data_IF_948135314705
#
_entry.id   IF_948135314705
#
_cell.length_a   1.000
_cell.length_b   1.000
_cell.length_c   1.000
_cell.angle_alpha   90.00
_cell.angle_beta   90.00
_cell.angle_gamma   90.00
#
_symmetry.space_group_name_H-M   'P 1'
#
loop_
_entity.id
_entity.type
_entity.pdbx_description
1 polymer ?
#
# COMPACT_ATOMS: atom_id res chain seq x y z
N UNK A 1 28.10 -25.06 -1.77
CA UNK A 1 27.36 -24.86 -0.32
C UNK A 1 26.95 -23.64 -0.28
N UNK A 2 26.60 -22.33 -0.49
CA UNK A 2 26.54 -21.77 0.65
C UNK A 2 26.03 -21.90 1.81
N UNK A 3 26.90 -20.84 3.17
CA UNK A 3 26.86 -20.89 4.32
C UNK A 3 25.34 -20.14 4.13
N UNK A 4 24.51 -21.14 5.11
CA UNK A 4 23.32 -20.48 5.39
C UNK A 4 23.64 -19.14 5.65
N UNK A 5 24.27 -18.87 6.74
CA UNK A 5 24.46 -17.05 6.99
C UNK A 5 24.60 -16.14 5.79
N UNK A 6 25.20 -16.87 4.51
CA UNK A 6 25.56 -15.75 3.38
C UNK A 6 24.15 -16.21 2.87
N UNK A 7 23.43 -16.92 2.60
CA UNK A 7 21.92 -16.43 2.12
C UNK A 7 21.03 -15.44 3.18
N UNK A 8 20.96 -15.98 4.73
CA UNK A 8 20.49 -14.69 5.25
C UNK A 8 20.89 -13.19 4.81
N UNK A 9 22.03 -13.22 4.93
CA UNK A 9 23.10 -11.91 4.58
C UNK A 9 22.52 -11.24 3.53
N UNK A 10 22.34 -12.10 2.28
CA UNK A 10 22.28 -11.64 1.15
C UNK A 10 20.43 -11.32 0.74
N UNK A 11 19.82 -12.18 1.24
CA UNK A 11 18.54 -12.47 0.98
C UNK A 11 17.96 -11.99 2.38
N UNK A 12 17.89 -11.90 3.47
CA UNK A 12 16.51 -11.44 4.58
C UNK A 12 16.53 -10.55 4.12
N UNK A 13 17.23 -9.12 3.72
CA UNK A 13 16.13 -7.95 4.00
C UNK A 13 15.48 -7.47 2.36
N UNK A 14 15.69 -8.63 1.21
CA UNK A 14 15.58 -8.34 -0.33
C UNK A 14 14.82 -7.17 -0.41
N UNK A 15 13.54 -7.89 0.14
CA UNK A 15 11.99 -7.47 0.65
C UNK A 15 11.92 -5.97 0.26
N UNK A 16 12.99 -5.37 1.45
CA UNK A 16 13.02 -3.61 1.81
C UNK A 16 13.82 -3.36 0.78
N UNK A 17 14.53 -3.53 -0.12
CA UNK A 17 15.67 -3.32 -0.92
C UNK A 17 17.13 -3.51 -0.90
N UNK A 18 16.88 -3.75 0.49
CA UNK A 18 18.64 -4.37 0.58
C UNK A 18 18.86 -5.44 0.61
N UNK A 19 20.06 -6.12 -0.47
CA UNK A 19 20.69 -7.40 -0.98
C UNK A 19 20.75 -7.78 -2.43
N UNK A 20 20.45 -8.96 -2.45
CA UNK A 20 20.62 -9.31 -3.80
C UNK A 20 19.71 -9.68 -4.64
N UNK A 21 19.41 -8.88 -5.58
CA UNK A 21 17.84 -8.72 -6.43
C UNK A 21 17.20 -10.11 -7.48
N UNK A 22 18.79 -10.65 -8.05
CA UNK A 22 18.74 -12.35 -8.71
C UNK A 22 17.99 -13.06 -7.66
N UNK A 23 17.06 -13.80 -7.78
CA UNK A 23 16.79 -14.73 -7.14
C UNK A 23 17.64 -15.76 -7.83
N UNK A 24 17.74 -17.05 -6.80
CA UNK A 24 18.45 -18.37 -6.88
C UNK A 24 17.70 -18.77 -7.81
N UNK A 25 18.44 -19.52 -9.18
CA UNK A 25 17.47 -20.08 -10.17
C UNK A 25 18.06 -21.59 -10.12
N UNK A 26 18.56 -22.39 -9.45
CA UNK A 26 18.84 -23.95 -9.31
C UNK A 26 19.17 -23.67 -7.92
N UNK A 27 18.49 -24.94 -7.51
CA UNK A 27 19.01 -25.56 -6.11
C UNK A 27 18.49 -25.00 -4.80
N UNK A 28 17.26 -25.36 -4.51
CA UNK A 28 16.77 -24.45 -3.39
C UNK A 28 16.91 -25.63 -2.24
N UNK A 29 17.90 -24.70 -1.32
CA UNK A 29 18.08 -25.30 0.23
C UNK A 29 16.39 -24.98 1.12
N UNK A 30 16.81 -25.37 2.01
CA UNK A 30 15.63 -25.08 3.12
C UNK A 30 16.07 -23.95 3.37
N UNK A 31 17.40 -23.55 3.76
CA UNK A 31 17.38 -22.43 4.22
C UNK A 31 17.11 -21.43 3.20
N UNK A 32 17.24 -21.67 1.59
CA UNK A 32 16.77 -20.31 1.07
C UNK A 32 15.03 -20.09 0.96
N UNK A 33 14.32 -21.12 1.21
CA UNK A 33 13.32 -21.66 1.04
C UNK A 33 12.44 -20.54 2.48
N UNK A 34 13.14 -20.51 3.73
CA UNK A 34 12.84 -20.11 4.86
C UNK A 34 13.29 -18.95 4.57
N UNK A 35 14.41 -18.30 4.06
CA UNK A 35 14.70 -16.71 4.33
C UNK A 35 14.48 -15.97 2.89
N UNK A 36 13.58 -16.54 1.59
CA UNK A 36 12.83 -16.03 0.95
C UNK A 36 11.71 -15.90 1.53
N UNK A 37 11.18 -16.70 1.97
CA UNK A 37 9.36 -16.80 2.31
C UNK A 37 9.24 -15.43 3.45
N UNK A 38 10.61 -16.03 4.59
CA UNK A 38 10.96 -14.73 5.45
C UNK A 38 10.85 -13.38 5.18
N UNK A 39 11.53 -13.41 3.94
CA UNK A 39 11.93 -11.77 3.50
C UNK A 39 10.64 -11.16 3.22
N UNK A 40 9.82 -11.85 2.29
CA UNK A 40 8.68 -11.27 1.82
C UNK A 40 7.53 -11.44 3.04
N UNK A 41 7.53 -11.98 3.90
CA UNK A 41 6.41 -11.88 5.02
C UNK A 41 6.88 -10.63 5.72
N UNK A 42 8.08 -10.19 6.17
CA UNK A 42 8.87 -8.88 6.85
C UNK A 42 8.03 -7.08 6.07
N UNK A 43 7.97 -7.55 4.48
CA UNK A 43 6.56 -6.72 3.99
C UNK A 43 5.36 -6.68 4.42
N UNK A 44 5.05 -7.76 3.91
CA UNK A 44 3.47 -8.07 5.02
C UNK A 44 3.48 -7.67 6.50
N UNK A 45 4.41 -7.87 7.33
CA UNK A 45 4.13 -7.44 8.66
C UNK A 45 4.42 -5.81 8.60
N UNK A 46 5.68 -5.40 7.83
CA UNK A 46 5.38 -3.78 7.77
C UNK A 46 4.39 -3.22 6.92
N UNK A 47 3.60 -3.47 6.21
CA UNK A 47 2.06 -3.27 6.19
C UNK A 47 0.87 -3.41 6.88
N UNK A 48 0.85 -4.30 7.50
CA UNK A 48 -0.24 -4.69 8.69
C UNK A 48 0.03 -4.02 9.65
N UNK A 49 1.45 -3.43 10.70
CA UNK A 49 1.68 -2.97 11.29
C UNK A 49 1.26 -1.24 10.46
N UNK A 50 1.30 -0.78 9.93
CA UNK A 50 0.99 0.66 9.61
C UNK A 50 -0.33 0.46 8.98
N UNK A 51 -1.14 -0.08 8.62
CA UNK A 51 -2.61 -0.80 7.92
C UNK A 51 -2.87 -0.16 9.52
N UNK A 52 -3.10 -1.04 10.60
CA UNK A 52 -3.37 -1.32 12.01
C UNK A 52 -3.37 -0.41 12.77
N UNK A 53 -1.97 0.24 12.44
CA UNK A 53 -1.96 1.96 13.74
C UNK A 53 -3.16 2.83 12.92
N UNK A 54 -2.88 3.08 11.41
CA UNK A 54 -3.50 4.53 10.83
C UNK A 54 -5.02 3.91 11.11
N UNK A 55 -5.78 2.50 10.99
CA UNK A 55 -6.64 1.89 11.05
C UNK A 55 -7.26 1.41 12.38
N UNK A 56 -6.53 2.42 13.47
CA UNK A 56 -6.99 2.10 14.87
C UNK A 56 -7.44 3.12 15.29
N UNK A 57 -6.50 4.72 14.77
CA UNK A 57 -7.19 6.32 14.97
C UNK A 57 -7.94 6.66 14.05
N UNK A 58 -7.79 5.92 13.26
CA UNK A 58 -9.00 6.38 12.16
C UNK A 58 -10.38 5.68 12.84
N UNK A 59 -10.66 4.51 13.05
CA UNK A 59 -11.63 3.77 13.40
C UNK A 59 -12.12 4.44 15.07
N UNK A 60 -11.32 4.72 15.68
CA UNK A 60 -11.51 5.47 16.77
C UNK A 60 -12.16 7.03 16.90
N UNK A 61 -11.55 7.89 16.05
CA UNK A 61 -12.05 8.93 15.32
C UNK A 61 -13.32 9.07 15.08
N UNK A 62 -14.06 7.76 13.78
CA UNK A 62 -15.03 7.73 13.55
C UNK A 62 -15.98 7.25 14.35
N UNK A 63 -15.92 6.93 15.41
CA UNK A 63 -16.40 6.02 16.51
C UNK A 63 -16.86 7.34 17.47
N UNK A 64 -15.53 7.96 17.32
CA UNK A 64 -16.20 9.65 18.19
C UNK A 64 -16.98 10.13 17.54
N UNK A 65 -16.83 10.57 16.35
CA UNK A 65 -17.74 11.11 15.38
C UNK A 65 -19.49 10.91 15.49
N UNK A 66 -19.30 9.37 15.30
CA UNK A 66 -20.95 8.60 15.08
C UNK A 66 -21.60 8.87 16.34
N UNK A 67 -20.72 8.77 18.05
CA UNK A 67 -21.57 8.99 18.97
C UNK A 67 -22.07 10.69 19.44
N UNK A 68 -21.55 11.88 18.40
CA UNK A 68 -21.81 13.20 18.39
C UNK A 68 -22.96 13.37 18.29
N UNK A 69 -23.62 14.37 19.37
CA UNK A 69 -25.15 14.32 19.31
C UNK A 69 -25.17 15.15 17.81
N UNK A 70 -24.50 15.98 17.11
CA UNK A 70 -24.83 16.65 15.79
C UNK A 70 -24.83 15.93 14.65
N UNK A 71 -25.95 16.19 14.24
CA UNK A 71 -26.56 15.54 13.13
C UNK A 71 -25.53 15.33 11.91
N UNK A 72 -24.81 16.53 11.69
CA UNK A 72 -23.92 16.61 10.37
C UNK A 72 -22.62 15.56 10.45
N UNK A 73 -22.30 15.76 11.78
CA UNK A 73 -20.96 14.67 12.05
C UNK A 73 -21.08 13.21 12.52
N UNK A 74 -22.13 12.86 12.73
CA UNK A 74 -22.38 11.58 12.71
C UNK A 74 -22.83 11.04 11.60
N UNK A 75 -24.16 11.76 10.83
CA UNK A 75 -24.39 10.73 9.56
C UNK A 75 -23.06 10.35 7.96
N UNK A 76 -22.43 11.25 8.35
CA UNK A 76 -20.89 11.38 7.64
C UNK A 76 -20.44 9.59 8.05
N UNK A 77 -20.39 10.12 9.31
CA UNK A 77 -19.79 8.22 9.90
C UNK A 77 -20.68 7.31 10.41
N UNK A 78 -21.84 7.26 10.23
CA UNK A 78 -22.45 6.47 9.93
C UNK A 78 -22.59 5.84 8.55
N UNK A 79 -22.22 6.09 7.67
CA UNK A 79 -22.37 5.87 6.08
C UNK A 79 -20.77 5.70 5.69
N UNK A 80 -19.79 6.13 6.12
CA UNK A 80 -18.30 5.64 5.76
C UNK A 80 -17.96 4.25 6.56
N UNK A 81 -18.90 3.92 7.72
CA UNK A 81 -18.94 2.85 8.28
C UNK A 81 -19.79 2.13 7.70
N UNK A 82 -20.52 2.29 7.51
CA UNK A 82 -21.73 1.29 6.21
C UNK A 82 -21.05 0.85 5.22
N UNK A 83 -20.52 2.09 4.38
CA UNK A 83 -20.19 1.71 3.09
C UNK A 83 -18.65 0.80 2.90
N UNK A 84 -17.85 1.09 3.64
CA UNK A 84 -16.81 0.12 4.06
C UNK A 84 -17.32 -1.42 5.29
N UNK A 85 -17.96 -1.26 5.80
CA UNK A 85 -18.09 -2.64 6.84
C UNK A 85 -19.30 -3.75 5.42
N UNK A 86 -19.57 -2.96 5.01
CA UNK A 86 -21.25 -3.31 3.66
C UNK A 86 -20.62 -3.82 2.63
N UNK A 87 -19.42 -3.85 1.89
CA UNK A 87 -18.90 -4.03 0.71
C UNK A 87 -17.65 -4.74 0.74
N UNK A 88 -17.45 -5.51 0.00
CA UNK A 88 -16.31 -6.83 0.29
C UNK A 88 -14.93 -5.40 -0.24
N UNK A 89 -13.87 -6.77 0.59
CA UNK A 89 -12.86 -5.88 0.40
C UNK A 89 -12.00 -6.34 -0.66
N UNK A 90 -12.35 -7.33 -1.82
CA UNK A 90 -12.03 -7.27 -2.76
C UNK A 90 -12.34 -6.47 -3.84
N UNK A 91 -13.57 -5.56 -3.99
CA UNK A 91 -14.13 -4.41 -4.61
C UNK A 91 -13.59 -3.21 -3.84
N UNK A 92 -12.97 -3.49 -2.74
CA UNK A 92 -12.37 -2.02 -2.14
C UNK A 92 -11.13 -1.79 -2.99
N UNK A 93 -10.31 -2.76 -2.79
CA UNK A 93 -8.56 -2.96 -3.23
C UNK A 93 -9.09 -2.64 -4.63
N UNK A 94 -9.63 -3.16 -5.37
CA UNK A 94 -10.21 -3.13 -6.76
C UNK A 94 -9.99 -0.96 -7.38
N UNK A 95 -11.35 -1.16 -6.72
CA UNK A 95 -11.33 0.76 -6.95
C UNK A 95 -9.88 1.25 -6.55
N UNK A 96 -9.36 1.16 -5.60
CA UNK A 96 -8.13 2.08 -5.23
C UNK A 96 -7.10 1.75 -5.97
N UNK A 97 -6.53 0.72 -6.94
CA UNK A 97 -5.75 0.15 -7.65
C UNK A 97 -6.54 0.82 -8.95
N UNK A 98 -7.50 0.75 -9.20
CA UNK A 98 -7.54 1.54 -10.52
C UNK A 98 -7.66 2.93 -10.51
N UNK A 99 -8.06 3.59 -9.25
CA UNK A 99 -8.78 4.76 -9.07
C UNK A 99 -6.98 5.53 -9.31
N UNK A 100 -5.95 4.56 -8.78
CA UNK A 100 -4.72 4.84 -8.58
C UNK A 100 -3.49 5.22 -9.96
N UNK A 101 -4.13 3.56 -10.66
CA UNK A 101 -3.47 3.93 -11.94
C UNK A 101 -4.48 4.66 -12.87
N UNK A 102 -5.27 4.87 -13.00
CA UNK A 102 -6.32 6.24 -13.65
C UNK A 102 -5.91 7.75 -13.81
N UNK A 103 -5.58 7.88 -12.34
CA UNK A 103 -4.68 9.57 -11.44
C UNK A 103 -3.76 9.79 -12.72
N UNK A 104 -3.03 9.13 -12.86
CA UNK A 104 -1.91 9.47 -14.50
C UNK A 104 -2.57 9.62 -15.74
N UNK A 105 -3.07 9.17 -15.87
CA UNK A 105 -3.97 9.04 -16.88
C UNK A 105 -5.12 10.46 -17.19
N UNK A 106 -5.17 10.64 -16.43
CA UNK A 106 -6.12 12.07 -16.26
C UNK A 106 -5.09 13.43 -16.38
N UNK A 107 -4.48 13.48 -17.47
CA UNK A 107 -3.93 14.82 -18.05
C UNK A 107 -5.28 16.16 -18.01
N UNK A 108 -4.93 16.86 -16.79
CA UNK A 108 -6.15 17.89 -17.03
C UNK A 108 -5.24 19.35 -17.13
N UNK A 109 -5.66 19.53 -18.58
CA UNK A 109 -5.29 20.38 -19.07
C UNK A 109 -6.48 22.05 -18.88
N UNK A 110 -6.08 22.62 -17.50
CA UNK A 110 -6.90 23.44 -17.02
C UNK A 110 -6.12 24.43 -17.86
N UNK A 111 -7.68 25.12 -19.04
CA UNK A 111 -7.00 26.24 -19.47
C UNK A 111 -7.75 26.92 -18.68
N UNK A 112 -6.53 28.14 -18.63
CA UNK A 112 -7.08 29.14 -17.04
C UNK A 112 -7.06 30.53 -17.97
N UNK A 113 -7.41 30.47 -19.46
CA UNK A 113 -7.84 31.92 -20.49
C UNK A 113 -6.49 32.24 -21.02
N UNK A 114 -5.74 32.40 -19.86
CA UNK A 114 -4.56 32.91 -20.25
C UNK A 114 -3.02 32.55 -19.88
N UNK A 115 -2.87 30.96 -19.63
CA UNK A 115 -1.98 29.81 -19.58
C UNK A 115 -2.38 28.94 -19.58
N UNK A 116 -1.78 27.69 -20.15
CA UNK A 116 -2.35 26.44 -20.49
C UNK A 116 -1.60 25.61 -19.75
N UNK A 117 -1.88 25.54 -18.22
CA UNK A 117 -0.49 24.51 -16.93
C UNK A 117 -1.14 23.13 -17.11
N UNK A 118 0.20 22.79 -18.29
CA UNK A 118 -0.01 21.05 -18.31
C UNK A 118 0.23 20.39 -16.52
N UNK A 119 -0.74 20.07 -16.11
CA UNK A 119 -0.21 19.19 -14.70
C UNK A 119 -0.39 17.62 -15.70
N UNK A 120 1.03 17.70 -15.94
CA UNK A 120 1.38 16.05 -16.03
C UNK A 120 1.42 15.73 -14.81
N UNK A 121 0.89 14.61 -14.84
CA UNK A 121 0.80 13.90 -13.40
C UNK A 121 2.15 12.48 -13.33
N UNK A 122 2.82 12.58 -14.14
CA UNK A 122 4.46 12.25 -14.02
C UNK A 122 4.87 12.41 -13.14
N UNK A 123 4.60 12.70 -12.13
CA UNK A 123 5.52 12.90 -10.86
C UNK A 123 4.81 11.50 -10.34
N UNK A 124 3.51 11.41 -10.19
CA UNK A 124 2.50 10.37 -9.39
C UNK A 124 2.53 9.26 -10.34
N UNK A 125 3.16 9.04 -11.16
CA UNK A 125 3.31 7.54 -12.57
C UNK A 125 4.48 7.37 -11.92
N UNK A 126 5.63 7.97 -11.62
CA UNK A 126 7.13 7.49 -11.13
C UNK A 126 6.78 6.51 -10.19
N UNK A 127 6.88 5.23 -10.18
CA UNK A 127 6.69 3.76 -8.96
C UNK A 127 8.34 4.34 -8.32
N UNK A 128 8.24 5.12 -7.21
CA UNK A 128 9.05 5.53 -6.56
C UNK A 128 9.80 4.32 -5.57
N UNK A 129 8.30 3.65 -5.06
CA UNK A 129 8.83 2.62 -4.24
C UNK A 129 8.45 1.20 -4.88
N UNK A 130 8.58 1.13 -6.43
CA UNK A 130 8.80 -0.01 -7.45
C UNK A 130 9.91 -0.29 -6.99
N UNK A 131 10.91 -1.08 -6.36
CA UNK A 131 12.26 -1.80 -6.81
C UNK A 131 11.85 -3.21 -7.17
#
# INVERSE_FOLDING_TARGET
MKSCLQTIQDYGLRSIGIGERLLPKSDFTLCEQFTLIGSGLLWNIYFAVLALLFGFFLSTAVGLAKSSPLWFIRKPAEWFIFVFRGSPLFIQFFLFYEAFVLLPKMGWDINLGFAEINLETRWLTRAWLGA
#
